data_IF_434932611298
#
_entry.id   IF_434932611298
#
_cell.length_a   1.000
_cell.length_b   1.000
_cell.length_c   1.000
_cell.angle_alpha   90.00
_cell.angle_beta   90.00
_cell.angle_gamma   90.00
#
_symmetry.space_group_name_H-M   'P 1'
#
loop_
_entity.id
_entity.type
_entity.pdbx_description
1 polymer ?
#
# COMPACT_ATOMS: atom_id res chain seq x y z
N UNK A 1 11.65 25.83 11.32
CA UNK A 1 10.33 24.84 11.17
C UNK A 1 10.86 23.60 11.48
N UNK A 2 10.65 23.10 12.50
CA UNK A 2 10.76 21.82 13.01
C UNK A 2 10.77 20.79 12.01
N UNK A 3 11.99 20.28 11.68
CA UNK A 3 11.95 18.82 10.71
C UNK A 3 10.88 17.40 11.59
N UNK A 4 9.75 17.36 10.81
CA UNK A 4 9.31 16.33 11.19
C UNK A 4 10.11 14.82 10.88
N UNK A 5 9.84 13.86 12.42
CA UNK A 5 10.58 13.35 12.70
C UNK A 5 10.51 12.26 11.61
N UNK A 6 11.18 10.95 10.84
CA UNK A 6 10.74 9.78 10.35
C UNK A 6 9.62 9.05 11.05
N UNK A 7 9.76 8.94 12.12
CA UNK A 7 8.56 7.79 12.86
C UNK A 7 7.37 9.23 12.56
N UNK A 8 7.04 9.69 12.67
CA UNK A 8 5.50 10.50 12.50
C UNK A 8 4.92 10.90 11.06
N UNK A 9 6.45 10.33 9.85
CA UNK A 9 5.92 10.23 8.48
C UNK A 9 5.64 8.91 8.48
N UNK A 10 6.45 8.10 8.95
CA UNK A 10 6.29 6.75 8.79
C UNK A 10 4.33 6.38 9.28
N UNK A 11 3.95 6.78 10.49
CA UNK A 11 3.06 7.07 11.36
C UNK A 11 1.95 7.89 10.49
N UNK A 12 2.06 8.92 9.76
CA UNK A 12 1.35 9.87 8.93
C UNK A 12 0.68 8.59 7.06
N UNK A 13 1.87 8.40 6.95
CA UNK A 13 2.11 7.53 5.40
C UNK A 13 0.97 6.20 5.81
N UNK A 14 1.08 5.77 6.61
CA UNK A 14 0.18 4.39 7.15
C UNK A 14 -1.69 4.75 7.50
N UNK A 15 -1.97 5.92 7.74
CA UNK A 15 -2.92 6.54 8.05
C UNK A 15 -3.44 7.05 5.77
N UNK A 16 -2.64 7.21 5.77
CA UNK A 16 -2.62 7.49 4.56
C UNK A 16 -3.31 6.81 3.50
N UNK A 17 -2.16 5.43 3.87
CA UNK A 17 -2.60 4.09 2.82
C UNK A 17 -3.64 3.91 3.81
N UNK A 18 -4.01 3.55 4.39
CA UNK A 18 -5.59 3.19 5.27
C UNK A 18 -6.77 3.67 4.20
N UNK A 19 -6.45 4.57 4.16
CA UNK A 19 -7.81 5.44 2.88
C UNK A 19 -7.92 5.13 1.50
N UNK A 20 -6.58 4.54 1.22
CA UNK A 20 -6.62 3.98 -0.57
C UNK A 20 -7.41 2.76 -1.16
N UNK A 21 -8.07 3.19 -2.10
CA UNK A 21 -8.25 1.70 -2.99
C UNK A 21 -7.15 1.21 -3.44
N UNK A 22 -6.88 -0.36 -3.89
CA UNK A 22 -6.29 -0.88 -4.78
C UNK A 22 -5.18 0.20 -5.71
N UNK A 23 -6.24 0.28 -6.63
CA UNK A 23 -5.73 1.47 -7.35
C UNK A 23 -5.22 2.80 -6.92
N UNK A 24 -5.41 3.34 -6.37
CA UNK A 24 -4.70 4.56 -5.78
C UNK A 24 -3.43 4.03 -4.95
N UNK A 25 -3.28 3.49 -4.36
CA UNK A 25 -1.92 2.89 -3.45
C UNK A 25 -0.95 2.10 -4.57
N UNK A 26 -1.45 1.69 -5.81
CA UNK A 26 -0.56 1.20 -7.20
C UNK A 26 -0.16 2.37 -7.52
N UNK A 27 -0.88 3.50 -7.81
CA UNK A 27 -0.40 4.50 -8.51
C UNK A 27 0.40 5.45 -7.49
N UNK A 28 0.20 5.36 -6.32
CA UNK A 28 1.27 5.87 -5.15
C UNK A 28 2.38 5.39 -5.18
N UNK A 29 2.14 4.13 -5.40
CA UNK A 29 3.45 3.59 -5.31
C UNK A 29 4.17 3.19 -6.69
N UNK A 30 3.53 3.59 -7.93
CA UNK A 30 4.22 3.50 -9.44
C UNK A 30 5.12 5.15 -9.24
N UNK A 31 4.55 5.81 -9.06
CA UNK A 31 5.21 7.08 -8.71
C UNK A 31 6.32 7.12 -8.02
N UNK A 32 6.03 7.02 -6.40
CA UNK A 32 7.47 6.46 -5.75
C UNK A 32 8.71 6.20 -6.76
N UNK A 33 8.67 4.56 -7.02
CA UNK A 33 9.20 3.80 -7.92
C UNK A 33 9.87 4.89 -9.44
N UNK A 34 8.99 5.57 -9.78
CA UNK A 34 9.29 6.56 -10.82
C UNK A 34 10.35 7.71 -10.38
N UNK A 35 10.02 8.01 -8.77
CA UNK A 35 11.42 9.02 -8.21
C UNK A 35 12.47 8.10 -7.76
N UNK A 36 12.68 6.96 -7.34
CA UNK A 36 13.64 6.09 -7.00
C UNK A 36 14.30 5.96 -8.62
N UNK A 37 13.62 5.83 -9.19
CA UNK A 37 14.76 5.64 -11.02
C UNK A 37 15.10 7.06 -11.06
N UNK A 38 15.36 7.89 -10.31
CA UNK A 38 16.24 9.54 -10.82
C UNK A 38 17.51 8.78 -10.13
N UNK A 39 18.55 9.08 -10.78
CA UNK A 39 19.66 9.06 -10.68
C UNK A 39 20.19 10.45 -9.87
N UNK A 40 19.41 11.26 -9.52
CA UNK A 40 19.94 12.23 -8.64
C UNK A 40 19.19 12.45 -7.34
N UNK A 41 18.62 11.53 -6.67
CA UNK A 41 18.13 11.20 -5.64
C UNK A 41 19.03 11.58 -4.46
N UNK A 42 18.84 12.65 -3.49
CA UNK A 42 19.97 12.03 -2.52
C UNK A 42 19.59 11.06 -1.12
N UNK A 43 20.71 10.35 -0.77
CA UNK A 43 20.91 8.90 -0.18
C UNK A 43 19.27 8.79 1.24
N UNK A 44 19.74 10.86 1.64
CA UNK A 44 18.57 10.36 2.60
C UNK A 44 16.64 10.38 2.10
N UNK A 45 16.93 10.38 0.88
CA UNK A 45 15.59 10.89 0.57
C UNK A 45 14.65 9.32 -0.19
N UNK A 46 16.12 8.44 -0.72
CA UNK A 46 15.80 7.27 -1.05
C UNK A 46 15.89 6.26 0.14
N UNK A 47 15.21 6.56 1.38
CA UNK A 47 15.61 5.57 2.27
C UNK A 47 13.98 5.81 2.82
N UNK A 48 13.95 7.33 2.89
CA UNK A 48 12.09 7.84 2.82
C UNK A 48 11.31 7.16 1.81
N UNK A 49 11.67 6.93 0.47
CA UNK A 49 10.93 6.57 -0.31
C UNK A 49 10.64 5.35 -0.45
N UNK A 50 11.72 4.35 -0.19
CA UNK A 50 12.05 2.97 0.07
C UNK A 50 11.12 2.37 1.06
N UNK A 51 10.91 3.40 2.07
CA UNK A 51 10.00 3.17 3.50
C UNK A 51 8.58 3.33 3.38
N UNK A 52 8.17 4.03 2.25
CA UNK A 52 6.57 5.41 2.38
C UNK A 52 6.24 3.65 0.80
N UNK A 53 7.39 3.27 0.00
CA UNK A 53 6.61 2.32 -1.46
C UNK A 53 6.43 0.99 -0.36
N UNK A 54 7.48 0.47 0.61
CA UNK A 54 6.83 -0.69 2.13
C UNK A 54 5.45 -0.74 2.25
N UNK A 55 5.07 1.09 3.13
CA UNK A 55 3.94 0.88 3.37
C UNK A 55 2.50 0.79 2.53
N UNK A 56 2.71 1.16 1.28
CA UNK A 56 2.17 0.90 -0.07
C UNK A 56 1.86 -0.43 -0.31
N UNK A 57 2.86 -0.98 -0.74
CA UNK A 57 2.81 -2.09 -1.40
C UNK A 57 1.92 -3.46 -0.11
N UNK A 58 2.38 -3.02 1.33
CA UNK A 58 2.15 -3.91 2.59
C UNK A 58 0.25 -3.84 2.40
N UNK A 59 -0.19 -2.45 2.19
CA UNK A 59 -1.58 -2.12 2.08
C UNK A 59 -2.12 -2.89 0.74
N UNK A 60 -1.65 -2.63 -0.63
CA UNK A 60 -1.98 -3.30 -1.48
C UNK A 60 -1.96 -5.27 -1.48
N UNK A 61 -1.36 -5.59 -1.03
CA UNK A 61 -1.20 -6.98 -0.56
C UNK A 61 -2.19 -7.47 0.19
N UNK A 62 -2.37 -6.55 1.09
CA UNK A 62 -3.70 -6.76 2.46
C UNK A 62 -5.35 -6.93 1.66
N UNK A 63 -5.00 -5.73 0.75
CA UNK A 63 -6.77 -5.57 0.13
C UNK A 63 -6.60 -6.96 -0.63
N UNK A 64 -5.35 -7.31 -1.46
CA UNK A 64 -5.48 -8.73 -2.42
C UNK A 64 -5.99 -9.53 -1.29
N UNK A 65 -5.25 -9.63 -0.05
CA UNK A 65 -5.54 -11.18 0.74
C UNK A 65 -6.69 -11.03 1.16
N UNK A 66 -7.59 -9.60 1.35
CA UNK A 66 -9.22 -9.88 1.69
C UNK A 66 -9.74 -9.99 1.08
N UNK A 67 -9.33 -9.79 -0.73
CA UNK A 67 -10.53 -10.18 -1.86
C UNK A 67 -10.28 -11.53 -2.11
N UNK A 68 -9.18 -12.16 -2.03
CA UNK A 68 -8.86 -13.61 -2.40
C UNK A 68 -9.76 -14.19 -1.72
N UNK A 69 -9.92 -13.90 0.32
CA UNK A 69 -10.43 -14.49 1.12
C UNK A 69 -12.12 -14.86 0.92
N UNK A 70 -12.48 -13.75 0.74
CA UNK A 70 -13.65 -13.34 -0.10
C UNK A 70 -14.23 -14.16 -0.95
N UNK A 71 -13.57 -14.35 -2.78
CA UNK A 71 -14.10 -14.75 -3.18
C UNK A 71 -13.98 -16.47 -3.06
N UNK A 72 -13.03 -17.02 -2.14
CA UNK A 72 -12.91 -18.19 -1.96
C UNK A 72 -14.19 -18.60 -0.73
N UNK A 73 -14.41 -17.50 -0.20
CA UNK A 73 -15.75 -18.13 0.55
C UNK A 73 -17.12 -17.89 -0.29
N UNK A 74 -16.67 -17.77 -1.50
CA UNK A 74 -17.97 -17.82 -2.44
C UNK A 74 -18.28 -19.25 -3.06
N UNK A 75 -19.74 -19.35 -3.27
CA UNK A 75 -20.10 -20.71 -3.87
C UNK A 75 -19.79 -20.36 -5.62
N UNK A 76 -19.56 -21.49 -6.27
CA UNK A 76 -18.51 -21.24 -7.24
C UNK A 76 -19.51 -21.19 -8.61
N UNK A 77 -20.68 -21.43 -8.23
CA UNK A 77 -22.21 -21.53 -9.25
C UNK A 77 -22.81 -20.04 -8.64
N UNK A 78 -23.45 -19.82 -8.03
CA UNK A 78 -24.24 -18.82 -7.14
C UNK A 78 -23.37 -17.06 -7.16
N UNK A 79 -22.18 -17.29 -6.54
CA UNK A 79 -21.47 -16.25 -6.53
C UNK A 79 -21.38 -15.48 -5.27
N UNK A 80 -22.76 -16.20 -4.38
CA UNK A 80 -23.39 -15.79 -3.13
C UNK A 80 -22.23 -16.37 -1.63
N UNK A 81 -21.94 -15.66 -0.83
CA UNK A 81 -21.85 -15.98 0.51
C UNK A 81 -21.93 -17.63 1.00
N UNK A 82 -20.82 -18.45 1.10
CA UNK A 82 -21.05 -19.68 1.46
C UNK A 82 -21.31 -19.87 3.21
N UNK A 83 -22.22 -19.77 3.50
CA UNK A 83 -23.04 -20.05 5.02
C UNK A 83 -22.76 -21.26 5.38
N UNK A 84 -21.84 -22.67 4.66
CA UNK A 84 -21.83 -23.95 5.00
C UNK A 84 -20.45 -24.44 5.45
N UNK A 85 -19.53 -23.30 5.21
CA UNK A 85 -18.62 -23.65 5.71
C UNK A 85 -17.63 -24.06 7.42
#
# INVERSE_FOLDING_TARGET
MSKVSLAEQIKQWRQDAEHLSYEEALVALDLLLSELQNDAVPMAELQQHYRRGEIYLDHCEALLNTLEQKVVELDPDTLEPNHDA
#
